data_IF_645019526745
#
_entry.id   IF_645019526745
#
_cell.length_a   1.000
_cell.length_b   1.000
_cell.length_c   1.000
_cell.angle_alpha   90.00
_cell.angle_beta   90.00
_cell.angle_gamma   90.00
#
_symmetry.space_group_name_H-M   'P 1'
#
loop_
_entity.id
_entity.type
_entity.pdbx_description
1 polymer ?
#
# COMPACT_ATOMS: atom_id res chain seq x y z
N UNK A 1 -7.03 8.01 -19.57
CA UNK A 1 -6.77 9.61 -18.02
C UNK A 1 -7.88 8.69 -17.48
N UNK A 2 -7.80 8.59 -15.82
CA UNK A 2 -8.29 8.02 -14.98
C UNK A 2 -9.58 9.03 -14.07
N UNK A 3 -9.13 10.17 -14.61
CA UNK A 3 -10.21 11.52 -14.37
C UNK A 3 -11.10 11.82 -15.63
N UNK A 4 -12.23 12.28 -14.76
CA UNK A 4 -13.23 12.71 -16.28
C UNK A 4 -12.52 13.99 -16.88
N UNK A 5 -11.99 15.00 -15.63
CA UNK A 5 -11.18 15.96 -16.52
C UNK A 5 -9.83 16.33 -16.07
N UNK A 6 -8.94 16.09 -16.55
CA UNK A 6 -7.60 16.58 -16.02
C UNK A 6 -6.46 17.61 -17.00
N UNK A 7 -6.35 19.04 -16.02
CA UNK A 7 -5.52 20.18 -16.98
C UNK A 7 -4.67 20.45 -16.08
N UNK A 8 -3.40 19.91 -16.95
CA UNK A 8 -2.16 19.77 -16.69
C UNK A 8 -1.32 21.37 -17.46
N UNK A 9 -1.10 22.82 -16.62
CA UNK A 9 -0.71 23.76 -17.75
C UNK A 9 0.57 23.72 -16.75
N UNK A 10 1.24 23.06 -16.86
CA UNK A 10 2.55 23.70 -16.09
C UNK A 10 4.09 22.76 -16.85
N UNK A 11 5.23 23.63 -17.17
CA UNK A 11 6.24 22.86 -18.31
C UNK A 11 6.41 21.47 -17.11
N UNK A 12 6.78 21.99 -15.44
CA UNK A 12 7.63 20.97 -14.54
C UNK A 12 6.48 20.62 -13.57
N UNK A 13 6.66 19.19 -13.06
CA UNK A 13 5.91 18.61 -12.11
C UNK A 13 5.71 19.67 -11.01
N UNK A 14 4.09 19.43 -10.71
CA UNK A 14 3.69 20.09 -9.64
C UNK A 14 3.94 19.13 -8.34
N UNK A 15 4.67 19.47 -7.40
CA UNK A 15 5.11 18.63 -5.85
C UNK A 15 4.15 19.42 -5.20
N UNK A 16 3.39 18.79 -4.16
CA UNK A 16 2.69 19.25 -3.34
C UNK A 16 2.16 18.49 -1.85
N UNK A 17 2.91 18.83 -0.74
CA UNK A 17 3.52 18.39 0.23
C UNK A 17 1.88 18.65 1.27
N UNK A 18 1.37 17.65 1.58
CA UNK A 18 0.28 17.55 2.35
C UNK A 18 0.25 16.88 3.64
N UNK A 19 -0.86 17.07 4.71
CA UNK A 19 -0.80 16.48 5.91
C UNK A 19 -2.08 15.57 5.94
N UNK A 20 -1.40 14.47 6.04
CA UNK A 20 -2.54 13.66 5.93
C UNK A 20 -3.77 12.99 6.69
N UNK A 21 -3.47 13.67 7.98
CA UNK A 21 -4.54 13.40 8.70
C UNK A 21 -5.28 14.56 8.44
N UNK A 22 -4.88 16.24 7.97
CA UNK A 22 -5.32 17.05 7.76
C UNK A 22 -6.72 16.79 6.17
N UNK A 23 -5.73 16.15 4.96
CA UNK A 23 -7.06 15.77 4.02
C UNK A 23 -7.34 14.76 4.28
N UNK A 24 -7.25 14.06 5.00
CA UNK A 24 -8.42 12.47 5.59
C UNK A 24 -9.67 13.85 6.09
N UNK A 25 -9.56 14.00 6.79
CA UNK A 25 -10.69 15.14 7.69
C UNK A 25 -11.50 15.44 6.84
N UNK A 26 -11.13 16.60 5.22
CA UNK A 26 -11.56 16.73 4.55
C UNK A 26 -12.21 15.91 3.45
N UNK A 27 -11.24 14.97 3.27
CA UNK A 27 -12.21 14.28 2.29
C UNK A 27 -12.98 13.05 2.68
N UNK A 28 -13.11 12.81 3.99
CA UNK A 28 -14.17 11.51 4.79
C UNK A 28 -15.49 12.19 4.56
N UNK A 29 -15.66 13.70 4.21
CA UNK A 29 -17.28 13.98 3.96
C UNK A 29 -17.40 13.87 2.88
N UNK A 30 -16.84 13.63 1.79
CA UNK A 30 -17.55 13.27 0.45
C UNK A 30 -18.23 12.21 0.41
N UNK A 31 -19.70 12.49 -0.11
CA UNK A 31 -20.67 11.59 0.03
C UNK A 31 -20.90 10.31 -1.26
N UNK A 32 -21.29 9.73 -1.59
CA UNK A 32 -21.52 8.55 -2.99
C UNK A 32 -22.02 9.29 -4.29
N UNK A 33 -22.66 10.52 -4.06
CA UNK A 33 -22.89 11.47 -5.23
C UNK A 33 -22.46 12.70 -5.22
N UNK A 34 -20.72 12.76 -4.66
CA UNK A 34 -20.64 13.95 -4.53
C UNK A 34 -19.23 14.08 -5.90
N UNK A 35 -19.42 14.82 -6.50
CA UNK A 35 -17.90 14.84 -7.76
C UNK A 35 -16.83 15.72 -6.79
N UNK A 36 -15.92 15.19 -7.19
CA UNK A 36 -14.63 16.03 -6.37
C UNK A 36 -13.70 16.63 -7.21
N UNK A 37 -13.13 18.03 -7.03
CA UNK A 37 -12.47 18.87 -7.79
C UNK A 37 -10.94 18.90 -7.28
N UNK A 38 -10.19 18.28 -7.61
CA UNK A 38 -8.53 19.55 -6.73
C UNK A 38 -7.46 20.49 -7.73
N UNK A 39 -7.94 21.14 -6.94
CA UNK A 39 -6.72 22.29 -8.15
C UNK A 39 -5.91 23.10 -7.13
N UNK A 40 -4.73 23.31 -7.59
CA UNK A 40 -4.01 24.00 -7.54
C UNK A 40 -3.70 25.24 -8.74
N UNK A 41 -3.75 26.35 -8.09
CA UNK A 41 -3.98 27.54 -8.85
C UNK A 41 -1.95 28.30 -8.64
N UNK A 42 -1.66 28.70 -10.47
CA UNK A 42 -0.88 29.36 -10.07
C UNK A 42 -0.67 30.51 -9.12
N UNK A 43 -1.58 31.29 -9.00
CA UNK A 43 -1.41 32.51 -8.54
C UNK A 43 -1.52 31.65 -6.56
N UNK A 44 -1.84 30.91 -6.25
CA UNK A 44 -1.55 30.42 -5.00
C UNK A 44 -0.75 28.84 -4.96
N UNK A 45 0.24 28.76 -5.51
CA UNK A 45 0.91 27.78 -5.28
C UNK A 45 0.94 27.05 -4.00
N UNK A 46 0.35 27.26 -2.60
CA UNK A 46 0.71 26.74 -1.23
C UNK A 46 -0.67 26.75 -0.89
N UNK A 47 -1.64 26.26 -1.95
CA UNK A 47 -3.25 25.91 -1.81
C UNK A 47 -3.61 24.83 -2.61
N UNK A 48 -4.32 23.70 -1.62
CA UNK A 48 -5.15 22.82 -2.51
C UNK A 48 -6.33 23.10 -2.40
N UNK A 49 -7.06 23.50 -3.27
CA UNK A 49 -8.36 23.78 -3.19
C UNK A 49 -9.27 22.65 -4.25
N UNK A 50 -10.04 22.03 -3.05
CA UNK A 50 -10.74 20.77 -2.92
C UNK A 50 -12.61 21.52 -3.29
N UNK A 51 -12.99 21.01 -4.61
CA UNK A 51 -14.43 21.59 -4.57
C UNK A 51 -15.11 19.82 -4.33
N UNK A 52 -16.10 20.03 -3.75
CA UNK A 52 -17.26 18.98 -3.96
C UNK A 52 -18.73 19.81 -4.08
N UNK A 53 -19.14 18.96 -4.99
CA UNK A 53 -20.40 19.25 -5.50
C UNK A 53 -21.28 18.47 -5.86
N UNK A 54 -23.09 18.18 -5.47
CA UNK A 54 -23.70 17.71 -5.31
C UNK A 54 -24.71 17.93 -6.08
N UNK A 55 -25.30 17.34 -7.30
CA UNK A 55 -26.27 17.72 -7.84
C UNK A 55 -27.42 17.88 -7.77
N UNK A 56 -27.81 16.39 -6.68
CA UNK A 56 -29.34 15.81 -6.31
C UNK A 56 -29.62 16.95 -5.13
N UNK A 57 -28.48 17.40 -4.35
CA UNK A 57 -28.54 18.27 -3.18
C UNK A 57 -28.69 19.80 -3.51
N UNK A 58 -28.26 20.11 -4.68
CA UNK A 58 -27.37 21.08 -5.61
C UNK A 58 -26.94 21.87 -4.32
N UNK A 59 -25.49 21.53 -3.86
CA UNK A 59 -25.10 21.73 -2.84
C UNK A 59 -23.36 22.19 -3.35
N UNK A 60 -22.67 23.25 -3.33
CA UNK A 60 -21.22 23.11 -3.58
C UNK A 60 -20.71 23.59 -2.30
N UNK A 61 -19.71 22.85 -1.97
CA UNK A 61 -18.67 23.04 -0.58
C UNK A 61 -17.01 22.96 -0.99
N UNK A 62 -16.66 24.11 -0.79
CA UNK A 62 -15.08 24.35 -1.23
C UNK A 62 -14.44 24.30 -0.12
N UNK A 63 -13.37 23.60 -0.13
CA UNK A 63 -12.37 23.96 1.28
C UNK A 63 -10.52 23.94 0.69
N UNK A 64 -9.81 24.63 1.36
CA UNK A 64 -8.49 25.12 0.87
C UNK A 64 -7.91 24.48 2.00
N UNK A 65 -7.19 23.44 1.22
CA UNK A 65 -5.87 23.30 2.43
C UNK A 65 -4.19 23.78 2.12
N UNK A 66 -4.05 24.13 3.34
CA UNK A 66 -2.40 25.16 2.52
C UNK A 66 -1.21 23.63 3.15
N UNK A 67 -0.80 23.47 1.87
CA UNK A 67 -0.02 22.79 1.84
C UNK A 67 1.53 22.89 2.55
N UNK A 68 2.58 22.04 2.31
CA UNK A 68 3.65 21.55 3.20
C UNK A 68 5.00 21.79 2.06
N UNK A 69 5.79 22.88 2.34
CA UNK A 69 6.87 22.60 2.06
C UNK A 69 7.72 21.84 2.85
N UNK A 70 7.64 20.68 2.21
CA UNK A 70 8.64 19.46 2.11
C UNK A 70 10.36 19.23 1.83
N UNK A 71 11.34 19.38 2.53
CA UNK A 71 12.14 19.24 2.10
C UNK A 71 12.15 17.53 1.48
N UNK A 72 12.48 17.01 0.08
CA UNK A 72 12.36 15.31 -0.21
C UNK A 72 13.56 14.81 -0.13
N UNK A 73 13.59 13.68 0.28
CA UNK A 73 14.35 12.59 -0.07
C UNK A 73 14.15 12.07 -0.93
N UNK A 74 13.85 11.90 -2.18
CA UNK A 74 13.65 10.92 -3.58
C UNK A 74 13.93 9.64 -2.35
N UNK A 75 13.20 8.75 -2.14
CA UNK A 75 13.50 7.41 -1.86
C UNK A 75 13.46 6.67 -3.73
N UNK A 76 14.02 6.39 -4.39
CA UNK A 76 13.88 5.74 -5.59
C UNK A 76 13.75 4.43 -4.95
N UNK A 77 13.20 3.45 -4.97
CA UNK A 77 13.02 2.18 -4.95
C UNK A 77 13.83 1.90 -6.00
N UNK A 78 15.35 1.08 -5.96
CA UNK A 78 15.54 0.34 -7.10
C UNK A 78 14.87 -0.33 -7.57
N UNK A 79 15.04 -0.28 -9.44
CA UNK A 79 14.48 -1.54 -10.08
C UNK A 79 15.33 -2.54 -10.14
N UNK A 80 14.79 -3.38 -9.16
CA UNK A 80 15.26 -4.86 -9.17
C UNK A 80 14.65 -6.09 -9.58
N UNK A 81 14.95 -7.19 -9.47
CA UNK A 81 14.57 -8.48 -10.38
C UNK A 81 14.28 -8.91 -8.82
N UNK A 82 13.71 -9.33 -8.54
CA UNK A 82 12.71 -10.38 -7.22
C UNK A 82 13.02 -11.63 -7.53
N UNK A 83 13.77 -12.07 -6.54
CA UNK A 83 13.71 -13.62 -6.25
C UNK A 83 12.19 -14.45 -6.64
N UNK A 84 11.59 -14.00 -6.01
CA UNK A 84 10.23 -14.83 -5.80
C UNK A 84 9.20 -13.67 -5.86
N UNK A 85 7.90 -13.54 -6.18
CA UNK A 85 6.88 -13.09 -6.43
C UNK A 85 5.35 -14.22 -5.59
N UNK A 86 4.97 -13.46 -5.02
CA UNK A 86 3.96 -14.15 -4.14
C UNK A 86 2.58 -13.42 -4.47
N UNK A 87 1.27 -14.31 -4.98
CA UNK A 87 0.07 -13.71 -4.89
C UNK A 87 -0.85 -14.32 -3.95
N UNK A 88 -1.56 -13.65 -3.42
CA UNK A 88 -2.59 -14.42 -2.46
C UNK A 88 -3.91 -13.38 -2.02
N UNK A 89 -4.60 -14.21 -1.58
CA UNK A 89 -5.92 -13.32 -1.04
C UNK A 89 -5.04 -12.19 -0.38
N UNK A 90 -5.50 -10.48 -0.15
CA UNK A 90 -5.60 -10.33 0.63
C UNK A 90 -5.99 -10.25 1.85
N UNK A 91 -7.02 -10.71 2.12
CA UNK A 91 -7.85 -10.98 3.55
C UNK A 91 -7.06 -12.10 4.19
N UNK A 92 -6.08 -13.04 3.85
CA UNK A 92 -5.95 -13.86 4.40
C UNK A 92 -4.24 -13.77 4.92
N UNK A 93 -3.82 -12.58 3.73
CA UNK A 93 -2.68 -12.33 4.16
C UNK A 93 -2.88 -11.44 5.82
N UNK A 94 -3.81 -10.62 5.55
CA UNK A 94 -4.39 -9.66 6.65
C UNK A 94 -4.55 -10.48 8.08
N UNK A 95 -5.34 -11.41 7.41
CA UNK A 95 -5.30 -12.96 9.16
C UNK A 95 -4.30 -12.60 9.68
N UNK A 96 -3.81 -13.28 8.72
CA UNK A 96 -2.07 -13.90 9.14
C UNK A 96 -1.31 -12.90 10.01
N UNK A 97 -1.32 -11.88 9.29
CA UNK A 97 -0.09 -10.71 10.36
C UNK A 97 -1.21 -10.37 11.61
N UNK A 98 -2.72 -10.44 11.79
CA UNK A 98 -3.00 -9.79 13.12
C UNK A 98 -2.84 -11.80 13.66
N UNK A 99 -3.32 -12.68 13.70
CA UNK A 99 -3.08 -13.70 14.73
C UNK A 99 -1.69 -13.56 14.94
N UNK A 100 -0.41 -13.81 13.92
CA UNK A 100 0.92 -14.36 14.43
C UNK A 100 1.17 -12.98 15.02
N UNK A 101 0.33 -11.26 15.05
CA UNK A 101 0.77 -10.54 15.65
C UNK A 101 0.58 -10.55 17.10
N UNK A 102 -0.19 -11.24 17.83
CA UNK A 102 -0.54 -12.19 19.28
C UNK A 102 0.38 -13.04 20.05
N UNK A 103 1.21 -13.64 18.85
CA UNK A 103 2.28 -14.30 19.49
C UNK A 103 3.90 -13.56 19.51
N UNK A 104 4.46 -12.85 18.94
CA UNK A 104 5.69 -12.08 18.73
C UNK A 104 5.27 -10.80 17.85
N UNK A 105 6.36 -9.57 18.44
CA UNK A 105 6.04 -8.29 17.21
C UNK A 105 7.08 -8.60 16.06
N UNK A 106 7.55 -10.11 15.32
CA UNK A 106 8.50 -10.05 14.25
C UNK A 106 7.73 -11.78 13.23
N UNK A 107 7.78 -11.54 12.87
CA UNK A 107 7.28 -12.47 11.80
C UNK A 107 8.67 -13.03 10.79
N UNK A 108 8.95 -14.48 10.33
CA UNK A 108 9.91 -14.80 9.71
C UNK A 108 9.11 -15.51 8.32
N UNK A 109 8.80 -15.03 7.59
CA UNK A 109 8.20 -15.71 5.98
C UNK A 109 9.74 -15.85 5.39
N UNK A 110 8.98 -17.21 4.58
CA UNK A 110 10.39 -18.34 3.79
C UNK A 110 9.25 -18.55 2.84
N UNK A 111 9.51 -18.62 1.62
CA UNK A 111 9.09 -18.56 0.55
C UNK A 111 10.09 -19.99 -0.44
N UNK A 112 9.62 -21.27 -0.69
CA UNK A 112 10.00 -22.20 -1.41
C UNK A 112 9.67 -22.25 -2.61
N UNK A 113 9.72 -23.82 -3.25
CA UNK A 113 8.74 -23.48 -4.85
C UNK A 113 7.35 -23.51 -4.58
N UNK A 114 6.94 -24.08 -3.91
CA UNK A 114 5.32 -24.49 -3.88
C UNK A 114 4.85 -23.79 -2.43
N UNK A 115 5.62 -23.42 -1.66
CA UNK A 115 5.25 -23.14 0.20
C UNK A 115 5.75 -22.32 0.61
N UNK A 116 4.50 -21.22 1.03
CA UNK A 116 4.70 -20.12 1.83
C UNK A 116 5.01 -20.22 2.68
N UNK A 117 5.40 -19.89 3.86
CA UNK A 117 5.49 -20.29 5.22
C UNK A 117 5.54 -18.85 6.16
N UNK A 118 4.52 -18.61 7.12
CA UNK A 118 5.02 -17.75 8.11
C UNK A 118 5.34 -18.34 9.71
N UNK A 119 6.04 -17.69 10.36
CA UNK A 119 6.47 -18.32 11.86
C UNK A 119 6.52 -16.64 12.41
N UNK A 120 6.25 -17.26 13.59
CA UNK A 120 6.18 -16.33 14.61
C UNK A 120 6.50 -17.37 16.27
N UNK A 121 7.55 -16.33 16.54
CA UNK A 121 8.29 -17.16 18.04
C UNK A 121 8.67 -16.26 19.11
N UNK A 122 7.19 -16.24 19.85
CA UNK A 122 6.81 -15.44 21.12
C UNK A 122 7.15 -16.04 22.61
N UNK A 123 7.33 -15.53 23.46
CA UNK A 123 7.71 -16.01 24.69
C UNK A 123 6.36 -16.93 25.63
N UNK A 124 5.51 -17.32 25.18
CA UNK A 124 4.88 -18.11 25.48
C UNK A 124 4.12 -18.87 24.34
N UNK A 125 4.57 -18.74 23.50
CA UNK A 125 4.10 -19.63 21.89
C UNK A 125 4.71 -19.43 21.01
N UNK A 126 4.97 -20.90 20.20
CA UNK A 126 5.10 -20.35 18.57
C UNK A 126 3.81 -20.86 17.95
N UNK A 127 4.31 -20.35 16.69
CA UNK A 127 3.26 -20.57 15.67
C UNK A 127 4.26 -20.52 14.20
N UNK A 128 3.61 -21.50 12.98
CA UNK A 128 3.93 -21.66 11.72
C UNK A 128 2.24 -21.94 11.21
N UNK A 129 2.28 -20.72 10.13
CA UNK A 129 1.55 -21.50 9.00
C UNK A 129 2.26 -21.76 8.02
N UNK A 130 1.80 -22.82 7.00
CA UNK A 130 2.40 -23.70 6.20
C UNK A 130 1.01 -23.05 4.99
N UNK A 131 1.57 -22.51 4.14
CA UNK A 131 0.18 -22.40 2.91
C UNK A 131 1.06 -22.87 1.16
N UNK A 132 0.60 -23.83 0.77
CA UNK A 132 0.74 -24.61 -0.03
C UNK A 132 0.22 -23.80 -1.28
N UNK A 133 0.78 -23.68 -2.71
CA UNK A 133 0.17 -23.09 -3.81
C UNK A 133 -1.06 -23.70 -4.09
N UNK A 134 -1.50 -22.82 -4.62
CA UNK A 134 -3.03 -23.26 -5.24
C UNK A 134 -3.72 -22.81 -6.29
N UNK A 135 -4.61 -23.49 -7.41
CA UNK A 135 -5.17 -22.37 -8.58
C UNK A 135 -5.95 -21.42 -8.30
N UNK A 136 -7.00 -21.27 -6.99
CA UNK A 136 -7.01 -20.39 -6.28
C UNK A 136 -7.00 -19.71 -5.42
N UNK A 137 -6.14 -19.60 -5.27
CA UNK A 137 -5.79 -19.10 -3.97
C UNK A 137 -4.31 -18.35 -3.85
N UNK A 138 -3.17 -19.03 -3.33
CA UNK A 138 -1.92 -18.15 -3.06
C UNK A 138 -1.08 -19.16 -4.21
N UNK A 139 -0.38 -18.18 -5.01
CA UNK A 139 0.91 -18.70 -5.97
C UNK A 139 2.03 -18.24 -6.08
N UNK A 140 3.34 -19.08 -6.41
CA UNK A 140 4.36 -18.61 -6.09
C UNK A 140 4.94 -18.45 -7.60
N UNK A 141 5.43 -17.12 -8.25
CA UNK A 141 6.46 -17.43 -9.25
C UNK A 141 8.15 -17.15 -8.77
N UNK A 142 8.64 -18.03 -8.82
CA UNK A 142 10.39 -17.93 -8.75
C UNK A 142 11.18 -17.22 -10.48
N UNK A 143 11.68 -16.64 -9.94
CA UNK A 143 12.28 -15.64 -10.75
C UNK A 143 14.20 -16.44 -11.17
N UNK A 144 14.55 -15.89 -9.92
CA UNK A 144 15.78 -16.50 -9.89
C UNK A 144 16.23 -17.95 -8.72
N UNK A 145 16.71 -19.05 -9.35
CA UNK A 145 17.01 -20.07 -8.39
C UNK A 145 16.70 -20.89 -7.15
N UNK A 146 16.73 -21.99 -6.88
CA UNK A 146 16.22 -22.82 -6.13
C UNK A 146 16.29 -22.94 -4.49
N UNK A 147 16.72 -21.50 -4.19
CA UNK A 147 17.06 -21.18 -3.13
C UNK A 147 15.86 -20.82 -2.39
N UNK A 148 15.99 -21.61 -1.03
CA UNK A 148 14.73 -20.73 -0.28
C UNK A 148 15.08 -19.32 0.07
N UNK A 149 14.08 -18.49 0.12
CA UNK A 149 13.98 -17.19 0.37
C UNK A 149 13.70 -16.97 2.24
N UNK A 150 14.23 -16.17 2.71
CA UNK A 150 13.77 -15.74 3.95
C UNK A 150 13.90 -14.37 4.59
N UNK A 151 13.26 -13.94 5.46
CA UNK A 151 13.23 -12.86 5.78
C UNK A 151 12.72 -12.45 7.19
N UNK A 152 13.44 -11.50 7.91
CA UNK A 152 12.20 -11.51 9.17
C UNK A 152 11.57 -9.85 8.96
N UNK A 153 10.58 -9.56 9.79
CA UNK A 153 10.03 -8.57 9.44
C UNK A 153 8.72 -7.89 10.71
N UNK A 154 9.14 -6.82 10.83
CA UNK A 154 7.92 -6.11 11.81
C UNK A 154 6.27 -6.62 11.41
N UNK A 155 5.29 -7.33 12.47
CA UNK A 155 3.93 -7.26 12.26
C UNK A 155 3.39 -6.33 12.67
N UNK A 156 4.06 -4.89 13.52
CA UNK A 156 3.29 -3.66 13.45
C UNK A 156 3.17 -2.92 12.64
N UNK A 157 4.27 -3.04 11.23
CA UNK A 157 4.43 -2.26 10.12
C UNK A 157 3.76 -3.21 8.99
N UNK A 158 3.77 -4.42 9.37
CA UNK A 158 2.98 -5.75 8.35
C UNK A 158 1.34 -5.48 8.53
N UNK A 159 0.68 -5.43 10.16
CA UNK A 159 -0.55 -4.73 10.36
C UNK A 159 -1.48 -3.29 9.52
N UNK A 160 -0.28 -2.68 9.62
CA UNK A 160 -0.14 -1.40 9.20
C UNK A 160 -0.80 -1.42 7.81
N UNK A 161 -0.03 -1.62 7.44
CA UNK A 161 -0.15 -2.10 5.60
C UNK A 161 -1.21 -3.10 4.45
N UNK A 162 -1.54 -3.91 6.18
CA UNK A 162 -2.68 -4.44 5.38
C UNK A 162 -3.71 -3.79 5.63
N UNK A 163 -3.90 -2.58 6.30
CA UNK A 163 -4.85 -1.93 6.13
C UNK A 163 -5.68 -1.95 4.64
N UNK A 164 -4.53 -1.45 3.65
CA UNK A 164 -4.62 -1.53 2.40
C UNK A 164 -5.81 -3.00 1.69
N UNK A 165 -6.13 -3.55 2.55
CA UNK A 165 -7.02 -5.28 2.50
C UNK A 165 -8.44 -4.75 1.60
N UNK A 166 -9.16 -3.96 1.98
CA UNK A 166 -10.29 -3.23 1.46
C UNK A 166 -10.08 -2.61 -0.28
N UNK A 167 -9.25 -2.24 -0.72
CA UNK A 167 -8.52 -1.65 -1.82
C UNK A 167 -8.48 -2.35 -3.16
N UNK A 168 -7.80 -3.76 -2.32
CA UNK A 168 -7.50 -5.01 -3.82
C UNK A 168 -7.79 -6.71 -2.84
N UNK A 169 -8.25 -6.71 -3.54
CA UNK A 169 -8.82 -8.53 -3.65
C UNK A 169 -7.56 -9.29 -3.31
N UNK A 170 -6.48 -9.21 -4.10
CA UNK A 170 -5.27 -9.50 -4.10
C UNK A 170 -4.05 -8.54 -3.64
N UNK A 171 -2.91 -9.16 -2.87
CA UNK A 171 -1.71 -8.57 -2.27
C UNK A 171 -0.51 -9.06 -3.17
N UNK A 172 0.22 -8.41 -3.78
CA UNK A 172 1.61 -8.87 -4.57
C UNK A 172 2.48 -9.21 -3.12
N UNK A 173 3.41 -10.11 -3.05
CA UNK A 173 4.27 -10.05 -2.02
C UNK A 173 6.06 -10.33 -3.09
N UNK A 174 7.00 -9.42 -2.95
CA UNK A 174 7.96 -9.31 -3.41
C UNK A 174 9.16 -9.66 -2.23
N UNK A 175 9.93 -10.92 -2.72
CA UNK A 175 10.83 -11.38 -1.45
C UNK A 175 12.32 -12.05 -2.26
N UNK A 176 13.29 -11.17 -1.65
CA UNK A 176 14.86 -11.56 -1.92
C UNK A 176 15.40 -11.84 -0.98
N UNK A 177 16.46 -12.49 -0.60
CA UNK A 177 17.26 -12.43 0.32
C UNK A 177 17.82 -11.47 0.78
N UNK A 178 18.24 -10.74 2.24
CA UNK A 178 18.95 -9.07 2.84
C UNK A 178 18.52 -8.15 1.73
N UNK A 179 17.35 -8.06 1.38
CA UNK A 179 16.38 -7.27 1.03
C UNK A 179 15.26 -6.94 1.24
N UNK A 180 14.59 -5.57 1.35
CA UNK A 180 12.98 -5.24 1.95
C UNK A 180 12.53 -5.67 1.27
N UNK A 181 11.01 -6.47 1.80
CA UNK A 181 9.68 -7.06 1.18
C UNK A 181 9.34 -5.76 0.92
N UNK A 182 8.83 -6.29 -0.30
CA UNK A 182 7.61 -5.38 -1.11
C UNK A 182 6.58 -6.14 -1.33
N UNK A 183 5.08 -5.00 -0.61
CA UNK A 183 3.60 -5.02 -0.91
C UNK A 183 3.38 -4.59 -1.87
N UNK A 184 2.44 -4.68 -2.63
CA UNK A 184 1.76 -4.11 -3.85
C UNK A 184 0.15 -4.28 -3.67
N UNK A 185 -0.42 -3.19 -3.62
CA UNK A 185 -2.09 -3.66 -3.58
C UNK A 185 -2.50 -2.79 -4.81
N UNK A 186 -2.86 -3.69 -5.82
CA UNK A 186 -3.81 -2.92 -6.93
C UNK A 186 -5.09 -1.83 -6.69
N UNK A 187 -5.45 -0.47 -6.75
CA UNK A 187 -6.56 0.45 -6.74
C UNK A 187 -7.36 0.05 -7.71
N UNK A 188 -7.72 -0.90 -8.31
CA UNK A 188 -8.91 -0.53 -9.13
C UNK A 188 -8.17 -0.23 -10.33
N UNK A 189 -8.53 0.72 -11.63
CA UNK A 189 -7.79 1.21 -12.45
C UNK A 189 -7.14 2.44 -12.30
N UNK A 190 -7.15 2.78 -10.81
CA UNK A 190 -6.38 4.74 -10.42
C UNK A 190 -5.00 4.24 -10.30
N UNK A 191 -4.61 2.65 -9.74
CA UNK A 191 -2.83 3.04 -9.26
C UNK A 191 -3.09 1.78 -8.35
N UNK A 192 -1.52 1.98 -7.77
CA UNK A 192 -1.08 0.48 -6.90
C UNK A 192 -0.22 1.15 -5.76
N UNK A 193 -0.74 0.99 -4.55
CA UNK A 193 -0.31 0.98 -3.38
C UNK A 193 1.39 0.32 -3.30
N UNK A 194 2.18 0.77 -2.77
CA UNK A 194 3.57 -0.38 -2.97
C UNK A 194 4.04 0.50 -1.67
N UNK A 195 3.89 -0.72 -0.67
CA UNK A 195 4.81 -0.81 0.70
C UNK A 195 6.43 -1.20 0.95
N UNK A 196 7.40 -0.60 1.41
CA UNK A 196 8.45 -1.00 1.72
C UNK A 196 8.58 -0.98 2.86
N UNK A 197 9.44 -2.48 3.30
CA UNK A 197 10.04 -2.84 4.68
C UNK A 197 10.94 -3.64 4.34
N UNK A 198 12.11 -2.74 5.36
CA UNK A 198 13.49 -3.21 5.60
C UNK A 198 12.92 -4.26 6.54
N UNK A 199 13.86 -5.74 6.64
CA UNK A 199 14.47 -6.75 7.12
C UNK A 199 14.93 -6.20 8.74
N UNK A 200 14.64 -6.99 9.35
CA UNK A 200 15.64 -7.08 10.58
C UNK A 200 16.36 -7.81 11.02
#
# INVERSE_FOLDING_TARGET
NKFEVYNFNSLKPVMAGVNMSSIYKLVKTIGTHDTVCFTIYKKTPYELHIYLSNEVKNTNTTSILKLLDIDEDIYNIPDVEFNSQINMPSIDFQKYCRDLSVISDIVQIKSSNTLLQFIANGDFANQKIDINQTSNGMTITKFKDDNVITGQYSLKYLNLFTKSTNLSNVVEIYLMNNYPLILVYYVGNLGKLQYCLAPK
#
